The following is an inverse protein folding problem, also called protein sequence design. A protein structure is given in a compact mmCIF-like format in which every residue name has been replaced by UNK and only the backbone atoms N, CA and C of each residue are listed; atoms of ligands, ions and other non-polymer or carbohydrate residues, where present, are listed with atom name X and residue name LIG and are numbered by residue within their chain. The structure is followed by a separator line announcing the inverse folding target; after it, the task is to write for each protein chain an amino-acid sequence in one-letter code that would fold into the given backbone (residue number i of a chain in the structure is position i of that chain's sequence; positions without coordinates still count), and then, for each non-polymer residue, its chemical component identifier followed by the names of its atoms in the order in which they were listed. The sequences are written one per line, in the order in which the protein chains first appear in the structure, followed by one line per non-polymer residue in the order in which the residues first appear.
data_IF_634117522675
#
_entry.id   IF_634117522675
#
_cell.length_a   1.000
_cell.length_b   1.000
_cell.length_c   1.000
_cell.angle_alpha   90.00
_cell.angle_beta   90.00
_cell.angle_gamma   90.00
#
_symmetry.space_group_name_H-M   'P 1'
#
loop_
_entity.id
_entity.type
_entity.pdbx_description
1 polymer ?
#
# COMPACT_ATOMS: atom_id res chain seq x y z
N UNK A 1 24.00 -5.31 -9.35
CA UNK A 1 22.81 -5.70 -8.87
C UNK A 1 21.94 -5.40 -9.07
N UNK A 2 20.73 -5.64 -10.04
CA UNK A 2 19.53 -4.45 -10.18
C UNK A 2 18.64 -5.14 -10.10
N UNK A 3 17.57 -4.25 -9.18
CA UNK A 3 15.92 -4.32 -9.10
C UNK A 3 15.51 -5.46 -10.64
N UNK A 4 14.71 -6.24 -10.64
CA UNK A 4 14.20 -6.66 -11.62
C UNK A 4 13.16 -6.43 -11.69
N UNK A 5 11.90 -6.81 -10.47
CA UNK A 5 10.82 -6.55 -9.96
C UNK A 5 10.89 -5.15 -8.55
N UNK A 6 9.92 -4.56 -9.30
CA UNK A 6 9.33 -3.18 -8.29
C UNK A 6 7.87 -3.73 -7.99
N UNK A 7 7.62 -3.81 -6.70
CA UNK A 7 6.08 -3.59 -6.21
C UNK A 7 5.62 -2.95 -5.45
N UNK A 8 4.26 -2.27 -5.62
CA UNK A 8 3.46 -1.40 -4.68
C UNK A 8 2.82 -1.80 -4.24
N UNK A 9 2.08 -1.36 -2.56
CA UNK A 9 1.19 -1.17 -1.98
C UNK A 9 0.39 -0.49 -2.81
N UNK A 10 -0.69 0.26 -2.70
CA UNK A 10 -1.74 0.42 -3.05
C UNK A 10 -2.34 1.76 -2.26
N UNK A 11 -3.31 1.49 -1.39
CA UNK A 11 -3.79 2.26 -0.44
C UNK A 11 -2.82 3.49 0.48
N UNK A 12 -2.70 4.78 0.53
CA UNK A 12 -1.51 5.17 1.49
C UNK A 12 -0.38 5.68 0.57
N UNK A 13 0.23 4.97 -0.57
CA UNK A 13 1.11 4.53 -1.36
C UNK A 13 0.97 4.92 -2.61
N UNK A 14 0.47 4.52 -3.69
CA UNK A 14 -0.36 5.09 -5.32
C UNK A 14 -1.57 6.23 -4.83
N UNK A 15 -2.29 5.66 -4.31
CA UNK A 15 -3.63 6.14 -4.43
C UNK A 15 -3.54 6.49 -2.94
N UNK A 16 -4.26 7.85 -2.84
CA UNK A 16 -4.78 8.56 -1.97
C UNK A 16 -6.40 8.75 -1.35
N UNK A 17 -5.79 7.24 -0.36
CA UNK A 17 -7.36 6.98 0.17
C UNK A 17 -8.00 7.11 1.34
N UNK A 18 -6.69 7.89 2.39
CA UNK A 18 -7.03 7.83 3.44
C UNK A 18 -8.20 9.06 4.44
N UNK A 19 -8.42 9.98 3.53
CA UNK A 19 -10.00 10.78 3.85
C UNK A 19 -11.24 10.10 3.59
N UNK A 20 -11.00 9.28 2.46
CA UNK A 20 -12.08 8.55 2.19
C UNK A 20 -12.09 6.98 3.42
N UNK A 21 -11.14 6.25 3.46
CA UNK A 21 -11.05 5.54 4.90
C UNK A 21 -11.49 5.84 5.70
N UNK A 22 -11.40 7.03 6.55
CA UNK A 22 -11.77 8.01 7.56
C UNK A 22 -13.24 7.72 8.06
N UNK A 23 -13.35 8.16 6.86
CA UNK A 23 -14.92 8.98 6.45
C UNK A 23 -16.04 7.52 6.19
N UNK A 24 -15.47 5.79 5.46
CA UNK A 24 -16.30 5.19 5.59
C UNK A 24 -15.94 4.81 6.96
N UNK A 25 -14.78 4.47 7.73
CA UNK A 25 -14.58 4.11 8.74
C UNK A 25 -15.44 4.21 10.07
N UNK A 26 -15.72 6.06 9.97
CA UNK A 26 -16.69 6.64 10.86
C UNK A 26 -18.40 6.78 10.22
N UNK A 27 -18.75 6.20 9.39
CA UNK A 27 -20.03 5.87 8.93
C UNK A 27 -20.21 4.23 9.63
N UNK A 28 -19.00 3.67 9.23
CA UNK A 28 -19.23 2.35 9.44
C UNK A 28 -19.49 2.00 10.74
N UNK A 29 -18.47 2.87 11.73
CA UNK A 29 -18.88 2.64 13.41
C UNK A 29 -20.17 3.48 13.83
N UNK A 30 -20.88 4.15 13.17
CA UNK A 30 -21.84 5.02 13.75
C UNK A 30 -23.28 3.90 13.00
N UNK A 31 -22.92 3.26 11.89
CA UNK A 31 -23.99 2.02 11.88
C UNK A 31 -23.78 1.07 12.66
N UNK A 32 -22.70 0.85 13.31
CA UNK A 32 -22.85 -0.54 13.86
C UNK A 32 -22.28 -0.63 15.40
N UNK A 33 -22.56 0.84 15.81
CA UNK A 33 -22.20 0.84 16.95
C UNK A 33 -20.61 0.92 17.57
N UNK A 34 -19.44 1.16 16.91
CA UNK A 34 -18.55 1.10 17.26
C UNK A 34 -18.14 2.62 17.56
N UNK A 35 -16.62 2.67 18.52
CA UNK A 35 -15.75 3.93 18.69
C UNK A 35 -15.75 4.42 17.57
N UNK A 36 -16.30 5.81 17.09
CA UNK A 36 -15.86 6.78 15.67
C UNK A 36 -14.73 7.45 16.38
N UNK A 37 -13.50 7.46 15.23
CA UNK A 37 -12.58 8.04 15.19
C UNK A 37 -12.26 9.71 15.09
N UNK A 38 -12.24 10.57 15.79
CA UNK A 38 -11.68 12.07 15.59
C UNK A 38 -10.61 12.33 14.70
N UNK A 39 -9.98 13.63 14.15
CA UNK A 39 -9.23 13.70 13.28
C UNK A 39 -7.98 14.19 14.10
N UNK A 40 -7.85 14.29 15.10
CA UNK A 40 -6.61 14.32 16.33
C UNK A 40 -6.29 12.82 16.50
N UNK A 41 -7.18 11.71 17.08
CA UNK A 41 -6.96 10.64 17.05
C UNK A 41 -6.38 9.97 15.79
N UNK A 42 -6.99 10.20 14.63
CA UNK A 42 -6.31 9.84 13.48
C UNK A 42 -5.09 9.84 13.79
N UNK A 43 -4.64 11.37 13.75
CA UNK A 43 -3.03 11.39 14.07
C UNK A 43 -2.02 11.06 15.11
N UNK A 44 -2.91 10.25 16.35
CA UNK A 44 -2.52 9.85 17.01
C UNK A 44 -2.00 8.08 16.53
N UNK A 45 -2.78 7.48 15.68
CA UNK A 45 -3.57 6.13 15.12
C UNK A 45 -2.65 6.04 13.94
N UNK A 46 -1.54 7.22 13.00
CA UNK A 46 -0.79 7.06 11.95
C UNK A 46 0.36 6.28 12.80
N UNK A 47 0.78 7.09 14.17
CA UNK A 47 1.67 6.03 14.82
C UNK A 47 1.90 5.24 15.54
N UNK A 48 1.13 4.37 15.11
CA UNK A 48 1.15 3.52 16.12
C UNK A 48 1.09 1.78 14.76
N UNK A 49 1.47 0.99 15.51
CA UNK A 49 1.26 -0.31 14.53
C UNK A 49 -0.13 -1.13 14.62
N UNK A 50 -0.52 -1.17 13.24
CA UNK A 50 -1.76 -2.60 13.45
C UNK A 50 -2.66 -3.22 14.19
N UNK A 51 -1.20 -3.56 15.37
CA UNK A 51 -1.78 -4.43 16.34
C UNK A 51 -2.73 -3.13 17.26
N UNK A 52 -1.88 -2.27 17.99
CA UNK A 52 -1.86 -1.09 18.47
C UNK A 52 -3.64 -0.48 18.29
N UNK A 53 -3.50 -0.25 17.24
CA UNK A 53 -4.81 0.27 16.43
C UNK A 53 -5.89 -0.55 16.50
N UNK A 54 -5.83 -1.89 16.43
CA UNK A 54 -7.23 -2.61 17.27
C UNK A 54 -8.03 -2.90 18.72
N UNK A 55 -6.82 -2.17 19.70
CA UNK A 55 -7.27 -1.71 21.04
C UNK A 55 -7.97 -0.42 20.92
N UNK A 56 -7.96 0.20 19.59
CA UNK A 56 -8.76 2.12 19.74
C UNK A 56 -9.79 1.93 18.82
N UNK A 57 -9.99 0.98 17.82
CA UNK A 57 -10.96 0.38 17.25
C UNK A 57 -11.87 -0.35 17.76
N UNK A 58 -11.81 -0.63 18.59
CA UNK A 58 -13.33 -1.28 19.35
C UNK A 58 -14.53 -2.36 18.24
N UNK A 59 -13.76 -2.93 17.03
CA UNK A 59 -14.74 -3.67 16.36
C UNK A 59 -14.36 -5.22 16.91
N UNK A 60 -15.23 -5.72 17.07
CA UNK A 60 -15.78 -7.03 17.46
C UNK A 60 -14.55 -8.05 16.68
N UNK A 61 -13.57 -9.15 16.87
CA UNK A 61 -13.42 -9.82 16.15
C UNK A 61 -14.17 -10.41 14.97
N UNK A 62 -15.42 -10.82 15.42
CA UNK A 62 -16.04 -11.06 14.37
C UNK A 62 -16.73 -10.89 13.45
N UNK A 63 -16.36 -9.39 14.04
CA UNK A 63 -17.81 -8.44 12.84
C UNK A 63 -16.55 -7.93 12.01
N UNK A 64 -15.08 -7.74 12.34
CA UNK A 64 -13.82 -7.71 10.93
C UNK A 64 -14.28 -8.09 9.52
N UNK A 65 -14.65 -8.84 9.13
CA UNK A 65 -14.68 -9.50 8.02
C UNK A 65 -15.74 -8.75 6.93
N UNK A 66 -17.04 -8.55 8.37
CA UNK A 66 -17.92 -7.75 8.01
C UNK A 66 -17.76 -6.19 7.61
N UNK A 67 -16.91 -5.53 8.19
CA UNK A 67 -16.52 -3.98 8.30
C UNK A 67 -15.61 -4.25 7.04
N UNK A 68 -14.59 -5.15 7.10
CA UNK A 68 -13.65 -4.85 5.87
C UNK A 68 -14.30 -4.96 4.68
N UNK A 69 -15.08 -5.99 4.47
CA UNK A 69 -16.35 -6.28 2.87
C UNK A 69 -17.12 -5.23 2.74
N UNK A 70 -17.57 -4.59 3.64
CA UNK A 70 -18.57 -3.47 3.78
C UNK A 70 -17.55 -1.93 3.27
N UNK A 71 -16.50 -1.78 3.70
CA UNK A 71 -15.59 -0.87 3.52
C UNK A 71 -15.14 -0.61 2.43
N UNK A 72 -14.76 -2.05 1.51
CA UNK A 72 -13.94 -1.91 0.38
C UNK A 72 -15.40 -2.03 -0.46
N UNK A 73 -16.31 -2.17 -0.27
CA UNK A 73 -17.49 -1.98 -1.24
C UNK A 73 -18.18 -0.18 -1.40
N UNK A 74 -18.00 0.36 -0.16
CA UNK A 74 -18.22 1.91 0.48
C UNK A 74 -17.05 3.06 -0.94
N UNK A 75 -15.70 2.63 -0.46
CA UNK A 75 -14.68 2.72 -1.47
C UNK A 75 -14.64 2.55 -2.98
N UNK A 76 -15.08 1.58 -3.06
CA UNK A 76 -15.70 1.38 -4.56
C UNK A 76 -16.78 2.18 -5.38
N UNK A 77 -17.58 2.60 -4.58
CA UNK A 77 -18.44 3.49 -4.68
C UNK A 77 -18.11 4.55 -4.99
N UNK A 78 -16.51 5.38 -4.60
CA UNK A 78 -16.12 6.28 -4.86
C UNK A 78 -14.63 6.27 -5.76
N UNK A 79 -14.58 4.77 -6.25
CA UNK A 79 -13.33 4.80 -7.05
C UNK A 79 -12.85 5.38 -7.86
N UNK A 80 -13.61 6.14 -8.25
CA UNK A 80 -13.28 6.97 -9.87
C UNK A 80 -12.92 8.30 -9.51
N UNK A 81 -13.13 8.99 -7.76
CA UNK A 81 -12.59 10.12 -7.33
C UNK A 81 -11.44 9.99 -6.55
N UNK A 82 -10.46 8.73 -6.54
CA UNK A 82 -9.70 8.71 -5.83
C UNK A 82 -7.85 8.76 -6.85
N UNK A 83 -7.38 10.33 -5.76
CA UNK A 83 -6.21 10.69 -5.88
C UNK A 83 -5.01 10.05 -6.46
N UNK A 84 -4.44 10.60 -7.24
CA UNK A 84 -3.05 9.82 -7.55
C UNK A 84 -2.42 10.80 -6.55
N UNK A 85 -0.81 10.09 -5.59
CA UNK A 85 -0.43 10.70 -5.13
C UNK A 85 0.59 11.61 -6.10
N UNK A 86 0.91 10.75 -7.04
CA UNK A 86 2.21 11.54 -7.81
C UNK A 86 1.40 11.84 -9.11
N UNK A 87 0.92 13.37 -9.43
CA UNK A 87 0.22 14.23 -10.73
C UNK A 87 0.62 13.05 -11.69
N UNK A 88 2.26 12.90 -12.24
CA UNK A 88 2.31 12.45 -13.47
C UNK A 88 2.44 10.98 -13.00
N UNK A 89 1.54 10.48 -12.67
CA UNK A 89 1.60 8.55 -12.22
C UNK A 89 2.20 8.19 -13.60
N UNK A 90 1.66 7.62 -14.50
CA UNK A 90 1.81 7.18 -15.83
C UNK A 90 3.36 7.66 -16.14
N UNK A 91 3.51 8.57 -16.70
CA UNK A 91 4.91 9.29 -16.61
C UNK A 91 5.74 8.01 -16.16
N UNK A 92 5.64 8.54 -14.66
CA UNK A 92 6.20 7.45 -13.76
C UNK A 92 6.61 6.41 -14.60
N UNK A 93 5.55 5.48 -13.97
CA UNK A 93 5.40 3.77 -14.34
C UNK A 93 6.02 3.71 -15.96
N UNK A 94 5.91 4.74 -16.54
CA UNK A 94 6.36 4.25 -18.28
C UNK A 94 8.10 4.73 -17.96
N UNK A 95 8.59 5.39 -17.71
CA UNK A 95 10.18 5.67 -17.00
C UNK A 95 10.31 3.93 -16.28
N UNK A 96 9.58 3.94 -15.45
CA UNK A 96 10.08 2.99 -13.99
C UNK A 96 10.53 1.45 -14.83
N UNK A 97 9.67 1.30 -16.09
CA UNK A 97 9.50 -0.26 -17.01
C UNK A 97 10.78 0.33 -17.37
N UNK A 98 11.47 1.21 -17.92
CA UNK A 98 12.81 0.86 -18.73
C UNK A 98 13.85 0.36 -18.10
N UNK A 99 13.78 0.01 -16.64
CA UNK A 99 15.01 -0.23 -15.65
C UNK A 99 14.36 -1.42 -15.16
N UNK A 100 12.69 -2.05 -15.25
CA UNK A 100 12.79 -2.83 -14.63
C UNK A 100 12.12 -4.01 -15.54
N UNK A 101 12.13 -5.04 -15.66
CA UNK A 101 11.52 -6.26 -15.69
C UNK A 101 10.18 -6.73 -15.49
N UNK A 102 9.45 -5.94 -14.32
CA UNK A 102 8.42 -6.51 -13.46
C UNK A 102 8.18 -5.73 -12.59
N UNK A 103 6.93 -4.78 -13.07
CA UNK A 103 5.85 -3.92 -12.33
C UNK A 103 4.48 -4.48 -11.56
N UNK A 104 4.14 -4.37 -10.02
CA UNK A 104 3.19 -4.84 -9.97
C UNK A 104 2.46 -4.20 -8.75
N UNK A 105 1.13 -4.15 -8.36
CA UNK A 105 0.45 -3.99 -6.70
C UNK A 105 -0.08 -5.18 -6.32
N UNK A 106 0.56 -5.19 -4.71
CA UNK A 106 0.18 -5.98 -3.46
C UNK A 106 -0.52 -4.90 -2.69
N UNK A 107 -2.10 -5.73 -2.75
CA UNK A 107 -2.91 -4.49 -1.81
C UNK A 107 -4.03 -5.80 -1.46
N UNK A 108 -4.70 -5.03 0.16
CA UNK A 108 -5.44 -5.72 0.82
C UNK A 108 -6.79 -5.42 0.29
N UNK A 109 -7.27 -3.97 -1.03
CA UNK A 109 -7.94 -3.45 -1.83
C UNK A 109 -8.87 -4.85 -2.78
N UNK A 110 -9.60 -4.46 -3.33
CA UNK A 110 -10.50 -5.65 -4.22
C UNK A 110 -9.93 -4.68 -5.75
N UNK A 111 -9.69 -6.13 -6.50
CA UNK A 111 -9.56 -5.96 -7.58
C UNK A 111 -10.13 -4.85 -8.96
N UNK A 112 -11.38 -4.93 -8.46
CA UNK A 112 -12.36 -3.52 -8.85
C UNK A 112 -11.92 -1.99 -9.19
N UNK A 113 -11.62 -1.23 -7.69
CA UNK A 113 -10.83 -0.51 -6.94
C UNK A 113 -9.79 -0.14 -7.92
N UNK A 114 -8.89 -0.84 -7.50
CA UNK A 114 -7.09 -0.39 -8.86
C UNK A 114 -7.21 -0.84 -9.82
N UNK A 115 -8.66 -1.53 -10.76
CA UNK A 115 -8.66 -1.44 -12.02
C UNK A 115 -9.29 -0.57 -12.26
N UNK A 116 -10.33 0.32 -11.38
CA UNK A 116 -10.15 1.79 -11.98
C UNK A 116 -9.96 3.10 -11.89
N UNK A 117 -8.89 2.99 -10.85
CA UNK A 117 -7.52 3.96 -10.30
C UNK A 117 -6.46 3.48 -11.64
N UNK A 118 -6.24 2.59 -11.66
CA UNK A 118 -5.21 2.07 -13.65
C UNK A 118 -5.75 2.89 -14.29
N UNK A 119 -7.22 2.47 -14.87
CA UNK A 119 -8.05 3.11 -15.96
C UNK A 119 -7.64 4.52 -15.95
N UNK A 120 -8.48 5.19 -14.53
CA UNK A 120 -8.26 6.87 -14.48
C UNK A 120 -7.71 7.20 -15.06
N UNK A 121 -5.64 6.67 -14.58
CA UNK A 121 -4.45 7.32 -14.90
C UNK A 121 -4.00 6.54 -16.09
N UNK A 122 -4.70 5.88 -16.91
CA UNK A 122 -4.15 4.93 -18.16
C UNK A 122 -3.16 4.25 -17.86
N UNK A 123 -3.01 3.76 -16.37
CA UNK A 123 -1.86 2.67 -16.16
C UNK A 123 -1.73 1.54 -16.54
N UNK A 124 -2.91 0.93 -17.35
CA UNK A 124 -3.25 -0.98 -17.29
C UNK A 124 -2.09 -1.35 -17.86
N UNK A 125 -1.35 -0.64 -19.44
CA UNK A 125 -0.26 -1.38 -19.47
C UNK A 125 1.24 -1.24 -18.75
N UNK A 126 1.35 -0.83 -17.81
CA UNK A 126 2.49 -0.22 -17.30
C UNK A 126 2.41 -1.42 -15.95
N UNK A 127 1.06 -1.67 -15.53
CA UNK A 127 1.05 -2.61 -14.41
C UNK A 127 0.61 -4.09 -15.02
N UNK A 128 2.17 -5.04 -14.74
CA UNK A 128 1.62 -6.46 -15.21
C UNK A 128 1.01 -7.46 -14.40
N UNK A 129 1.37 -6.93 -12.79
CA UNK A 129 0.20 -7.74 -12.08
C UNK A 129 -0.30 -7.20 -10.83
N UNK A 130 -1.69 -7.67 -10.79
CA UNK A 130 -2.30 -7.08 -9.49
C UNK A 130 -2.65 -8.33 -8.45
N UNK A 131 -1.98 -8.16 -7.43
CA UNK A 131 -2.49 -9.51 -6.29
C UNK A 131 -3.02 -8.36 -5.06
N UNK A 132 -4.69 -9.06 -5.40
CA UNK A 132 -5.51 -8.40 -4.26
C UNK A 132 -5.62 -9.90 -3.29
N UNK A 133 -5.76 -9.47 -1.86
CA UNK A 133 -6.18 -9.82 -0.80
C UNK A 133 -6.13 -9.66 0.36
N UNK A 134 -7.40 -9.36 1.29
CA UNK A 134 -7.36 -8.64 2.68
C UNK A 134 -6.83 -10.27 3.95
N UNK A 135 -7.50 -11.70 3.32
CA UNK A 135 -6.94 -12.34 4.22
C UNK A 135 -5.31 -13.23 4.13
N UNK A 136 -4.60 -12.67 2.88
CA UNK A 136 -2.92 -13.50 2.72
C UNK A 136 -1.99 -12.46 3.41
N UNK A 137 -1.58 -12.42 4.30
CA UNK A 137 -0.16 -11.60 4.80
C UNK A 137 0.54 -11.20 3.39
N UNK A 138 1.18 -9.71 3.45
CA UNK A 138 1.90 -9.62 2.48
C UNK A 138 3.10 -10.11 2.46
N UNK A 139 3.73 -10.80 3.67
CA UNK A 139 5.00 -11.53 3.36
C UNK A 139 4.70 -12.86 2.69
N UNK A 140 3.56 -13.44 2.99
CA UNK A 140 3.04 -14.52 1.57
C UNK A 140 2.94 -14.00 0.32
N UNK A 141 2.21 -13.24 0.24
CA UNK A 141 2.24 -12.40 -1.08
C UNK A 141 3.39 -11.62 -1.60
N UNK A 142 4.31 -11.48 -1.19
CA UNK A 142 5.67 -11.25 -1.64
C UNK A 142 6.36 -12.72 -1.71
N UNK A 143 6.63 -13.61 -1.69
CA UNK A 143 6.52 -14.81 -1.68
C UNK A 143 6.41 -15.12 -3.00
N UNK A 144 5.28 -15.51 -3.27
CA UNK A 144 4.62 -15.35 -4.16
C UNK A 144 4.97 -14.63 -5.75
N UNK A 145 5.52 -14.03 -5.28
CA UNK A 145 5.66 -12.78 -6.54
C UNK A 145 7.03 -13.18 -6.92
N UNK A 146 7.89 -13.61 -5.77
CA UNK A 146 9.69 -14.04 -5.90
C UNK A 146 9.24 -15.40 -6.50
N UNK A 147 8.73 -16.15 -6.58
CA UNK A 147 8.34 -17.96 -6.82
C UNK A 147 7.80 -18.11 -8.23
N UNK A 148 7.05 -16.54 -8.67
CA UNK A 148 5.99 -16.72 -10.00
C UNK A 148 7.05 -16.22 -10.89
N UNK A 149 8.15 -15.21 -10.69
CA UNK A 149 9.13 -14.63 -11.81
C UNK A 149 10.96 -15.19 -11.98
N UNK A 150 10.49 -16.45 -10.66
CA UNK A 150 12.02 -16.75 -10.62
C UNK A 150 12.90 -15.90 -10.02
N UNK A 151 12.48 -14.71 -8.86
CA UNK A 151 13.51 -13.84 -8.40
C UNK A 151 13.85 -14.16 -6.58
N UNK A 152 15.67 -13.59 -6.87
CA UNK A 152 16.17 -13.65 -5.80
C UNK A 152 15.45 -12.22 -4.61
N UNK A 153 15.34 -12.85 -3.43
CA UNK A 153 14.63 -11.83 -2.43
C UNK A 153 15.83 -10.11 -2.72
N UNK A 154 16.64 -9.56 -3.43
CA UNK A 154 17.88 -9.09 -3.39
C UNK A 154 17.29 -8.50 -4.91
N UNK A 155 16.57 -9.25 -6.11
CA UNK A 155 15.99 -8.62 -7.37
C UNK A 155 14.51 -7.74 -6.90
N UNK A 156 13.92 -8.12 -5.71
CA UNK A 156 12.60 -7.28 -5.82
C UNK A 156 12.88 -6.42 -4.72
N UNK A 157 12.01 -4.98 -5.56
CA UNK A 157 12.19 -3.68 -4.54
C UNK A 157 10.57 -3.61 -3.79
N UNK A 158 9.88 -3.46 -2.84
CA UNK A 158 9.07 -2.99 -2.06
C UNK A 158 8.76 -1.31 -1.92
N UNK A 159 7.51 -0.83 -2.60
CA UNK A 159 7.08 0.17 -2.39
C UNK A 159 5.91 0.52 -1.70
N UNK A 160 6.44 0.91 0.08
CA UNK A 160 4.72 1.05 0.72
C UNK A 160 5.24 2.46 1.63
N UNK A 161 3.58 1.96 2.28
CA UNK A 161 3.59 3.48 3.61
C UNK A 161 3.40 2.79 4.84
N UNK A 162 3.30 1.35 5.40
CA UNK A 162 2.90 1.32 6.53
C UNK A 162 4.30 0.37 7.24
N UNK A 163 4.29 0.35 8.46
CA UNK A 163 5.16 -0.21 9.49
C UNK A 163 5.38 -2.14 8.72
N UNK A 164 3.81 -2.33 8.71
CA UNK A 164 3.63 -3.80 8.12
C UNK A 164 4.31 -4.06 7.06
N UNK A 165 4.53 -3.17 6.03
CA UNK A 165 5.01 -3.77 5.38
C UNK A 165 6.58 -3.69 5.22
N UNK A 166 7.08 -2.61 5.82
CA UNK A 166 8.73 -3.03 6.31
C UNK A 166 8.66 -4.48 7.15
N UNK A 167 7.91 -4.51 7.56
CA UNK A 167 8.22 -5.80 8.88
C UNK A 167 7.60 -7.32 7.84
N UNK A 168 6.92 -6.65 6.85
CA UNK A 168 6.90 -8.26 5.42
C UNK A 168 7.89 -8.02 4.76
N UNK A 169 8.68 -7.03 4.95
CA UNK A 169 10.04 -7.32 3.68
C UNK A 169 10.90 -7.91 4.34
N UNK A 170 11.15 -7.54 5.60
CA UNK A 170 12.42 -8.02 6.59
C UNK A 170 12.17 -9.55 6.21
N UNK A 171 10.93 -9.71 6.61
CA UNK A 171 10.73 -11.52 6.59
C UNK A 171 10.82 -12.14 5.93
N UNK A 172 10.96 -11.51 4.28
CA UNK A 172 11.07 -12.32 3.21
C UNK A 172 12.97 -12.02 2.71
N UNK A 173 13.76 -10.90 3.23
CA UNK A 173 15.23 -10.39 2.91
C UNK A 173 14.67 -9.42 1.52
N UNK A 174 13.31 -8.90 1.25
CA UNK A 174 13.41 -7.95 0.14
C UNK A 174 13.59 -6.47 0.81
N UNK A 175 14.29 -5.59 0.03
CA UNK A 175 14.74 -3.86 -0.06
C UNK A 175 12.98 -3.57 -0.04
N UNK A 176 13.10 -2.36 0.89
CA UNK A 176 11.72 -1.85 1.37
C UNK A 176 11.71 -0.16 1.05
N UNK A 177 11.18 0.92 0.35
CA UNK A 177 11.03 1.89 0.16
C UNK A 177 9.82 2.06 1.13
N UNK A 178 9.51 3.29 2.13
CA UNK A 178 8.88 3.48 2.73
C UNK A 178 8.73 5.04 2.51
N UNK A 179 7.45 4.91 2.13
CA UNK A 179 6.85 6.42 1.53
C UNK A 179 6.31 7.28 2.47
N UNK A 180 6.67 8.77 2.68
CA UNK A 180 6.57 9.50 3.84
C UNK A 180 5.20 10.41 3.80
N UNK A 181 4.12 10.05 2.86
CA UNK A 181 3.38 10.55 2.87
C UNK A 181 2.26 9.70 2.82
N UNK A 182 1.95 8.68 3.36
CA UNK A 182 1.11 7.53 3.65
C UNK A 182 0.57 7.50 4.85
N UNK A 183 0.08 6.21 5.06
CA UNK A 183 -0.55 6.16 6.83
C UNK A 183 -0.24 5.78 7.71
N UNK A 184 1.15 5.41 7.72
CA UNK A 184 2.05 6.04 8.65
C UNK A 184 2.82 7.14 8.58
N UNK A 185 3.24 7.80 9.76
CA UNK A 185 4.19 8.90 10.00
C UNK A 185 5.44 8.47 9.54
N UNK A 186 6.45 9.03 9.06
CA UNK A 186 8.07 9.00 9.04
C UNK A 186 8.64 8.69 10.11
N UNK A 187 8.12 9.04 11.21
CA UNK A 187 8.60 9.04 12.62
C UNK A 187 8.19 7.18 13.08
N UNK A 188 6.94 6.84 12.53
CA UNK A 188 6.55 5.79 13.33
C UNK A 188 7.10 4.68 11.72
N UNK A 189 7.25 5.25 11.06
CA UNK A 189 8.06 4.44 9.64
C UNK A 189 9.75 4.04 10.13
N UNK A 190 10.56 4.66 10.50
CA UNK A 190 11.82 4.95 10.91
C UNK A 190 12.61 3.55 11.93
N UNK A 191 11.46 3.75 13.12
CA UNK A 191 11.36 2.51 14.02
C UNK A 191 11.51 1.18 13.56
N UNK A 192 10.97 1.21 12.21
CA UNK A 192 11.33 -0.44 11.53
C UNK A 192 12.32 -0.62 10.93
N UNK A 193 12.94 0.81 10.46
CA UNK A 193 14.98 0.47 9.58
C UNK A 193 14.10 0.26 8.36
N UNK A 194 13.36 0.83 7.61
CA UNK A 194 12.98 0.78 5.88
C UNK A 194 14.40 0.64 5.55
N UNK A 195 14.79 0.18 3.96
CA UNK A 195 16.08 0.37 3.51
C UNK A 195 16.32 1.91 2.78
N UNK A 196 14.93 1.80 2.65
CA UNK A 196 14.95 3.81 2.28
C UNK A 196 14.06 4.38 2.53
N UNK A 197 13.91 5.36 2.51
CA UNK A 197 12.97 6.33 2.81
C UNK A 197 12.82 7.71 2.12
N UNK A 198 11.67 7.79 1.30
CA UNK A 198 11.25 8.73 0.20
C UNK A 198 10.12 10.18 0.65
N UNK A 199 10.76 11.09 0.13
CA UNK A 199 9.34 12.42 -0.15
C UNK A 199 8.72 12.27 -1.29
N UNK A 200 9.04 11.68 -2.48
CA UNK A 200 8.58 12.01 -3.83
C UNK A 200 8.91 10.39 -4.22
N UNK A 201 7.78 10.07 -5.55
CA UNK A 201 8.07 8.61 -5.70
C UNK A 201 8.59 8.72 -7.19
N UNK A 202 9.14 9.68 -7.52
CA UNK A 202 10.14 9.55 -8.82
C UNK A 202 11.71 9.04 -7.97
N UNK A 203 11.81 9.51 -6.77
CA UNK A 203 13.13 9.08 -5.97
C UNK A 203 13.18 7.43 -6.37
N UNK A 204 12.19 6.65 -6.47
CA UNK A 204 12.10 5.33 -6.60
C UNK A 204 13.23 4.99 -7.91
N UNK A 205 12.92 5.61 -8.64
CA UNK A 205 13.90 5.67 -10.21
C UNK A 205 15.28 5.48 -9.96
N UNK A 206 15.75 6.28 -8.89
CA UNK A 206 17.08 6.57 -8.61
C UNK A 206 17.32 5.93 -8.02
N UNK A 207 16.81 4.99 -6.88
CA UNK A 207 16.94 4.08 -6.26
C UNK A 207 17.31 2.68 -6.66
N UNK A 208 16.45 2.59 -8.30
CA UNK A 208 16.39 1.25 -9.37
C UNK A 208 17.76 1.36 -9.86
N UNK A 209 18.13 2.17 -10.45
CA UNK A 209 19.55 2.59 -10.79
C UNK A 209 20.86 2.79 -10.37
N UNK A 210 20.91 3.44 -9.00
CA UNK A 210 21.76 3.38 -8.33
C UNK A 210 22.22 1.93 -7.63
N UNK A 211 21.18 0.60 -7.92
CA UNK A 211 21.77 -0.77 -7.46
C UNK A 211 22.91 -1.29 -8.54
N UNK A 212 23.02 -0.83 -10.02
CA UNK A 212 24.34 -1.55 -10.70
C UNK A 212 24.96 -1.27 -10.16
#
# INVERSE_FOLDING_TARGET
MTYKCVVFDFDGTLADTEEKAFNIYNQLAAKYKYSTVTMEELQHIKNLHIKEIKEIVDIPFYQFPRAIKEGQKLLKAESSEINAFCPDIHAFFTELRRDTDHTGILTSNIKKTVAQFLNTYEMREEIEFIMCSALMSKSKKIKKVLRKFDLKPSEMLYVGDESRDIEACHKVGVDIVAVKWGYNTPHALERYNPTFMIDNLWDVIDIVKKKE
#
